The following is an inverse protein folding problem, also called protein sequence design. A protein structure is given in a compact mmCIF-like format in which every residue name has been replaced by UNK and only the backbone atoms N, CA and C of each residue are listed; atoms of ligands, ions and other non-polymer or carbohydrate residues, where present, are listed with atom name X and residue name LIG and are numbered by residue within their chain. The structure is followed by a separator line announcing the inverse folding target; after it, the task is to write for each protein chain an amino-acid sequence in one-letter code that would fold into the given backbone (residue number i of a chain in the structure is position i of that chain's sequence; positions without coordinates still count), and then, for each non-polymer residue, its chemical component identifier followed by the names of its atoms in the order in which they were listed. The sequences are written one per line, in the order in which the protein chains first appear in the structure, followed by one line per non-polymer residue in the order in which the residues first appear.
data_IF_505451191716
#
_entry.id   IF_505451191716
#
_cell.length_a   1.000
_cell.length_b   1.000
_cell.length_c   1.000
_cell.angle_alpha   90.00
_cell.angle_beta   90.00
_cell.angle_gamma   90.00
#
_symmetry.space_group_name_H-M   'P 1'
#
loop_
_entity.id
_entity.type
_entity.pdbx_description
1 polymer ?
#
# COMPACT_ATOMS: atom_id res chain seq x y z
N UNK A 1 -3.64 11.06 19.87
CA UNK A 1 -3.57 10.23 18.64
C UNK A 1 -2.18 10.03 18.44
N UNK A 2 -1.53 8.96 18.01
CA UNK A 2 -0.14 8.77 16.91
C UNK A 2 -0.03 9.38 15.91
N UNK A 3 0.76 9.73 15.58
CA UNK A 3 1.04 10.11 13.99
C UNK A 3 0.79 8.69 12.85
N UNK A 4 1.02 7.75 13.85
CA UNK A 4 1.14 6.49 12.82
C UNK A 4 -0.57 6.28 12.86
N UNK A 5 -1.46 6.29 14.11
CA UNK A 5 -3.00 6.25 14.12
C UNK A 5 -3.60 7.09 13.09
N UNK A 6 -3.61 8.21 12.71
CA UNK A 6 -3.79 9.16 12.10
C UNK A 6 -3.67 8.83 10.17
N UNK A 7 -2.64 8.14 10.02
CA UNK A 7 -1.93 7.96 8.53
C UNK A 7 -2.95 6.30 8.35
N UNK A 8 -2.74 5.57 9.41
CA UNK A 8 -3.45 4.14 9.28
C UNK A 8 -5.13 4.21 9.21
N UNK A 9 -5.58 5.42 9.84
CA UNK A 9 -7.33 5.64 9.59
C UNK A 9 -7.71 6.18 8.49
N UNK A 10 -6.56 7.67 7.91
CA UNK A 10 -6.45 7.64 6.80
C UNK A 10 -6.72 6.59 5.53
N UNK A 11 -5.50 5.73 5.61
CA UNK A 11 -5.87 4.54 4.33
C UNK A 11 -7.03 3.74 4.37
N UNK A 12 -7.28 3.61 5.60
CA UNK A 12 -8.43 2.38 5.87
C UNK A 12 -9.69 2.92 5.22
N UNK A 13 -9.59 4.44 5.61
CA UNK A 13 -10.98 4.77 5.05
C UNK A 13 -11.01 5.45 3.28
N UNK A 14 -9.61 5.13 3.04
CA UNK A 14 -9.25 5.51 1.18
C UNK A 14 -9.38 3.96 0.93
N UNK A 15 -9.68 3.01 1.71
CA UNK A 15 -9.97 1.73 0.75
C UNK A 15 -8.69 0.36 0.99
N UNK A 16 -7.22 1.17 1.44
CA UNK A 16 -6.66 0.75 1.65
C UNK A 16 -6.72 -0.63 3.21
N UNK A 17 -6.07 -1.77 2.71
CA UNK A 17 -6.00 -2.98 4.06
C UNK A 17 -4.39 -3.07 4.24
N UNK A 18 -3.88 -2.60 5.58
CA UNK A 18 -2.90 -3.16 6.06
C UNK A 18 -2.42 -4.65 5.70
N UNK A 19 -1.00 -4.51 4.71
CA UNK A 19 -0.85 -6.30 4.83
C UNK A 19 0.44 -6.28 5.47
N UNK A 20 0.61 -7.40 5.84
CA UNK A 20 1.33 -8.40 6.55
C UNK A 20 3.01 -7.74 6.12
N UNK A 21 4.03 -7.43 7.11
CA UNK A 21 5.28 -7.39 6.84
C UNK A 21 6.02 -8.17 6.12
N UNK A 22 6.68 -8.36 4.89
CA UNK A 22 7.49 -9.18 4.18
C UNK A 22 8.21 -10.27 5.45
N UNK A 23 7.98 -11.18 5.55
CA UNK A 23 8.96 -12.48 6.02
C UNK A 23 9.98 -12.38 5.15
N UNK A 24 11.29 -11.85 5.27
CA UNK A 24 12.26 -11.91 4.57
C UNK A 24 13.11 -13.51 4.32
N UNK A 25 11.80 -14.62 4.35
CA UNK A 25 12.10 -15.66 4.00
C UNK A 25 11.36 -16.15 2.71
N UNK A 26 10.73 -15.50 1.92
CA UNK A 26 9.86 -15.79 0.21
C UNK A 26 10.73 -15.20 -0.55
N UNK A 27 12.33 -14.42 -0.22
CA UNK A 27 12.67 -14.23 -1.34
C UNK A 27 14.47 -14.19 -0.76
N UNK A 28 15.17 -14.48 -1.48
CA UNK A 28 16.86 -13.84 -0.88
C UNK A 28 17.09 -12.65 -1.16
N UNK A 29 17.30 -11.64 -0.24
CA UNK A 29 18.10 -10.38 -0.49
C UNK A 29 19.12 -10.75 -0.66
N UNK A 30 19.68 -10.85 -2.24
CA UNK A 30 20.62 -10.48 -2.50
C UNK A 30 21.45 -9.10 -1.96
N UNK A 31 22.88 -9.35 -1.53
CA UNK A 31 23.46 -7.99 -0.84
C UNK A 31 23.47 -7.11 -1.86
N UNK A 32 22.62 -6.94 -2.99
CA UNK A 32 23.26 -5.98 -3.56
C UNK A 32 21.48 -5.58 -4.48
N UNK A 33 20.50 -5.24 -4.13
CA UNK A 33 19.32 -4.81 -4.80
C UNK A 33 18.98 -4.04 -3.99
N UNK A 34 18.66 -2.21 -4.06
CA UNK A 34 18.25 -1.21 -3.75
C UNK A 34 17.07 -1.29 -3.20
N UNK A 35 16.76 -2.04 -2.07
CA UNK A 35 14.94 -1.80 -1.37
C UNK A 35 15.04 -0.78 -1.43
N UNK A 36 14.41 0.30 -2.10
CA UNK A 36 13.69 1.60 -1.81
C UNK A 36 12.85 2.04 -0.96
N UNK A 37 12.30 0.89 0.11
CA UNK A 37 11.91 0.69 0.69
C UNK A 37 12.40 0.62 2.23
N UNK A 38 12.25 1.13 3.68
CA UNK A 38 12.92 0.89 4.43
C UNK A 38 11.64 -0.27 5.38
N UNK A 39 12.33 -1.62 5.88
CA UNK A 39 11.58 -2.34 6.53
C UNK A 39 10.86 -2.26 7.97
N UNK A 40 10.67 -0.81 7.53
CA UNK A 40 10.01 -0.39 9.44
C UNK A 40 8.60 0.21 8.90
N UNK A 41 8.65 0.26 7.58
CA UNK A 41 7.46 1.39 6.73
C UNK A 41 5.92 0.33 7.22
N UNK A 42 4.71 1.10 7.22
CA UNK A 42 3.56 0.45 7.09
C UNK A 42 2.95 0.57 5.46
N UNK A 43 3.14 -1.05 5.29
CA UNK A 43 2.75 -1.19 4.01
C UNK A 43 0.78 -1.74 3.78
N UNK A 44 0.44 -0.92 2.64
CA UNK A 44 -1.12 -1.47 2.47
C UNK A 44 -1.04 -1.72 1.42
N UNK A 45 -2.02 -2.92 0.97
CA UNK A 45 -2.54 -3.05 -0.25
C UNK A 45 -3.98 -2.35 -0.63
N UNK A 46 -4.83 -1.50 -1.54
CA UNK A 46 -6.05 -1.10 -2.10
C UNK A 46 -6.92 -2.29 -2.24
N UNK A 47 -7.86 -2.55 -1.58
CA UNK A 47 -8.99 -3.44 -1.59
C UNK A 47 -9.54 -3.57 -3.28
N UNK A 48 -9.16 -2.47 -3.81
CA UNK A 48 -9.88 -2.21 -5.16
C UNK A 48 -8.69 -2.71 -6.80
N UNK A 49 -8.66 -3.41 -7.23
CA UNK A 49 -7.63 -3.21 -8.38
C UNK A 49 -8.38 -2.33 -9.57
N UNK A 50 -7.59 -1.89 -10.52
CA UNK A 50 -7.85 -1.09 -11.83
C UNK A 50 -8.28 -1.54 -12.89
N UNK A 51 -9.45 -1.29 -13.56
CA UNK A 51 -9.58 -2.29 -14.30
C UNK A 51 -8.91 -2.77 -15.52
N UNK A 52 -7.90 -2.61 -15.72
CA UNK A 52 -6.96 -3.08 -16.40
C UNK A 52 -6.18 -3.93 -15.76
N UNK A 53 -6.22 -4.31 -14.55
CA UNK A 53 -5.62 -5.48 -13.18
C UNK A 53 -4.91 -4.77 -12.40
N UNK A 54 -4.21 -3.61 -12.74
CA UNK A 54 -3.30 -2.98 -11.98
C UNK A 54 -3.78 -2.50 -10.59
N UNK A 55 -2.76 -3.43 -9.49
CA UNK A 55 -3.02 -2.81 -8.23
C UNK A 55 -2.48 -1.47 -7.93
N UNK A 56 -2.85 -1.10 -6.93
CA UNK A 56 -2.11 0.25 -5.62
C UNK A 56 -2.03 -0.72 -4.39
N UNK A 57 -0.72 -0.22 -4.16
CA UNK A 57 -0.01 -0.35 -2.95
C UNK A 57 0.33 1.40 -2.25
N UNK A 58 0.55 1.25 -0.94
CA UNK A 58 0.36 2.23 -0.43
C UNK A 58 1.83 2.05 0.83
N UNK A 59 2.71 2.85 1.03
CA UNK A 59 3.71 2.56 1.84
C UNK A 59 4.02 4.18 2.92
N UNK A 60 3.64 3.44 3.93
CA UNK A 60 3.59 4.99 4.96
C UNK A 60 5.03 4.95 5.87
N UNK A 61 5.55 6.20 5.72
CA UNK A 61 6.66 6.15 6.52
C UNK A 61 6.54 6.56 8.08
N UNK A 62 6.98 5.48 8.72
CA UNK A 62 6.88 5.81 10.40
C UNK A 62 7.51 6.85 11.33
N UNK A 63 8.44 6.72 10.59
CA UNK A 63 9.44 7.90 11.52
C UNK A 63 10.05 9.24 10.55
N UNK A 64 9.34 9.30 9.66
CA UNK A 64 8.86 10.29 8.61
C UNK A 64 7.74 10.74 8.24
N UNK A 65 7.61 11.82 7.59
CA UNK A 65 6.14 12.26 7.14
C UNK A 65 6.11 11.46 5.67
N UNK A 66 5.03 11.48 5.35
CA UNK A 66 5.02 11.18 3.27
C UNK A 66 4.28 9.85 3.37
N UNK A 67 4.30 9.44 2.36
CA UNK A 67 4.02 8.29 1.27
C UNK A 67 4.14 8.04 0.19
N UNK A 68 4.37 6.59 0.06
CA UNK A 68 5.34 6.16 -1.62
C UNK A 68 4.01 5.67 -2.23
N UNK A 69 3.22 5.80 -2.91
CA UNK A 69 2.42 4.96 -3.56
C UNK A 69 2.83 4.39 -5.37
N UNK A 70 2.80 2.84 -5.03
CA UNK A 70 2.95 1.87 -5.99
C UNK A 70 2.04 0.97 -6.89
N UNK A 71 2.66 0.71 -7.61
CA UNK A 71 1.97 -0.43 -8.71
C UNK A 71 2.51 -1.59 -8.39
N UNK A 72 3.61 -2.05 -7.64
CA UNK A 72 4.08 -3.43 -7.01
C UNK A 72 4.30 -3.27 -5.58
N UNK A 73 4.65 -4.81 -5.07
CA UNK A 73 4.82 -4.55 -3.66
C UNK A 73 6.29 -4.35 -3.39
N UNK A 74 6.96 -5.08 -4.86
CA UNK A 74 8.71 -4.52 -4.69
C UNK A 74 9.24 -3.67 -5.88
N UNK A 75 9.27 -3.12 -5.13
CA UNK A 75 10.37 -1.55 -5.90
C UNK A 75 11.39 -1.92 -6.05
N UNK A 76 11.83 -2.29 -7.61
CA UNK A 76 13.02 -2.41 -8.45
C UNK A 76 13.41 -1.46 -9.16
N UNK A 77 12.16 -0.72 -9.75
CA UNK A 77 12.44 -0.13 -10.90
C UNK A 77 11.31 1.50 -10.69
N UNK A 78 11.96 2.35 -10.96
CA UNK A 78 10.95 3.92 -10.95
C UNK A 78 9.18 3.48 -11.47
N UNK A 79 9.58 3.19 -12.84
CA UNK A 79 8.19 2.49 -12.92
C UNK A 79 7.37 1.95 -12.54
N UNK A 80 7.95 1.24 -11.41
CA UNK A 80 6.69 0.84 -10.05
C UNK A 80 6.32 1.81 -9.47
N UNK A 81 6.87 3.00 -9.16
CA UNK A 81 6.51 4.59 -8.54
C UNK A 81 5.47 4.93 -9.00
N UNK A 82 4.47 5.32 -8.55
CA UNK A 82 3.21 6.14 -9.23
C UNK A 82 3.19 7.67 -8.62
N UNK A 83 3.04 7.56 -7.49
CA UNK A 83 3.86 8.89 -6.56
C UNK A 83 4.51 9.01 -5.47
N UNK A 84 5.48 9.46 -5.14
CA UNK A 84 6.40 9.83 -3.81
C UNK A 84 5.68 11.67 -3.37
N UNK A 85 5.03 11.51 -1.64
CA UNK A 85 4.48 12.38 -0.83
C UNK A 85 5.53 12.99 0.01
N UNK A 86 6.27 13.24 0.32
CA UNK A 86 7.57 13.73 1.23
C UNK A 86 6.20 14.79 2.57
N UNK A 87 4.86 14.87 2.74
CA UNK A 87 4.25 15.23 3.53
C UNK A 87 3.40 14.69 3.98
N UNK A 88 2.32 14.26 5.09
CA UNK A 88 1.39 13.62 5.40
C UNK A 88 -0.16 14.47 4.82
N UNK A 89 -0.05 15.18 3.68
CA UNK A 89 -0.96 15.36 3.25
C UNK A 89 -1.59 14.75 2.42
N UNK A 90 -2.94 14.04 3.39
CA UNK A 90 -3.85 13.02 3.00
C UNK A 90 -4.94 13.79 1.94
N UNK A 91 -5.51 15.30 1.59
CA UNK A 91 -6.07 15.49 0.91
C UNK A 91 -5.34 15.34 -0.83
N UNK A 92 -4.02 15.36 -0.46
CA UNK A 92 -3.05 15.04 -1.69
C UNK A 92 -2.72 13.60 -2.12
N UNK A 93 -2.68 13.43 -1.33
CA UNK A 93 -2.82 11.66 -1.07
C UNK A 93 -3.48 11.06 -2.10
N UNK A 94 -5.40 11.59 -1.72
CA UNK A 94 -6.69 11.32 -2.19
C UNK A 94 -6.73 11.10 -3.38
N UNK A 95 -6.05 12.59 -3.99
CA UNK A 95 -5.93 13.09 -5.12
C UNK A 95 -5.06 11.99 -5.88
N UNK A 96 -3.98 11.29 -5.44
CA UNK A 96 -3.52 10.55 -6.30
C UNK A 96 -3.82 9.31 -6.65
N UNK A 97 -4.60 8.79 -5.33
CA UNK A 97 -5.36 8.00 -5.58
C UNK A 97 -6.55 7.69 -6.80
N UNK A 98 -7.10 8.56 -6.76
CA UNK A 98 -8.64 9.15 -7.65
C UNK A 98 -7.47 9.08 -8.98
N UNK A 99 -5.99 9.59 -9.30
CA UNK A 99 -5.49 9.96 -10.48
C UNK A 99 -5.15 8.88 -10.91
N UNK A 100 -4.62 7.88 -10.16
CA UNK A 100 -4.27 6.70 -10.75
C UNK A 100 -5.46 6.10 -11.16
N UNK A 101 -6.30 5.60 -10.60
CA UNK A 101 -7.62 4.93 -10.72
C UNK A 101 -8.43 5.28 -12.10
N UNK A 102 -8.31 6.36 -12.28
CA UNK A 102 -8.66 7.20 -13.63
C UNK A 102 -7.81 7.15 -15.12
N UNK A 103 -6.41 6.94 -14.82
CA UNK A 103 -5.57 6.36 -15.70
C UNK A 103 -5.56 5.28 -16.06
N UNK A 104 -6.24 4.55 -15.44
CA UNK A 104 -5.94 2.63 -15.50
C UNK A 104 -7.02 2.20 -15.92
N UNK A 105 -8.18 3.41 -16.30
CA UNK A 105 -9.81 3.23 -16.76
C UNK A 105 -10.64 2.90 -15.43
N UNK A 106 -10.17 3.20 -14.64
CA UNK A 106 -11.54 3.20 -13.45
C UNK A 106 -11.29 2.57 -11.65
N UNK A 107 -12.23 2.39 -11.22
CA UNK A 107 -12.07 1.34 -9.97
C UNK A 107 -12.76 -0.41 -10.86
N UNK A 108 -11.73 -1.30 -10.28
CA UNK A 108 -12.24 -2.43 -11.17
C UNK A 108 -12.74 -3.27 -10.23
N UNK A 109 -12.67 -4.78 -10.26
CA UNK A 109 -12.84 -5.55 -8.74
C UNK A 109 -12.25 -5.49 -7.72
N UNK A 110 -13.41 -5.25 -6.43
CA UNK A 110 -12.54 -5.72 -5.55
C UNK A 110 -11.60 -7.12 -4.98
N UNK A 111 -10.17 -7.10 -4.63
CA UNK A 111 -9.60 -8.16 -4.36
C UNK A 111 -10.08 -8.95 -3.41
N UNK A 112 -10.79 -9.62 -3.58
CA UNK A 112 -11.75 -10.78 -2.05
C UNK A 112 -10.31 -10.97 -1.30
N UNK A 113 -10.00 -10.66 -0.57
CA UNK A 113 -8.83 -10.94 0.77
C UNK A 113 -10.13 -12.10 1.46
N UNK A 114 -10.04 -13.26 1.21
CA UNK A 114 -10.60 -14.51 2.17
C UNK A 114 -9.67 -14.51 3.79
N UNK A 115 -9.19 -13.16 3.97
CA UNK A 115 -8.38 -13.74 5.35
C UNK A 115 -9.46 -12.48 5.96
N UNK A 116 -10.32 -13.22 6.77
CA UNK A 116 -10.65 -12.71 8.05
C UNK A 116 -12.13 -13.25 8.64
N UNK A 117 -12.67 -14.66 8.68
CA UNK A 117 -13.18 -15.22 9.21
C UNK A 117 -12.68 -15.40 10.27
N UNK A 118 -12.84 -15.02 11.67
CA UNK A 118 -12.46 -16.04 12.97
C UNK A 118 -13.27 -17.34 12.92
N UNK A 119 -12.69 -18.63 12.46
CA UNK A 119 -12.72 -19.54 12.76
C UNK A 119 -13.84 -19.72 14.26
N UNK A 120 -15.09 -19.68 13.88
CA UNK A 120 -15.92 -20.09 15.27
C UNK A 120 -15.50 -21.32 15.54
N UNK A 121 -14.57 -21.17 16.75
CA UNK A 121 -14.64 -22.44 17.78
C UNK A 121 -16.06 -23.11 17.95
N UNK A 122 -15.99 -23.78 17.29
CA UNK A 122 -17.14 -24.96 17.52
C UNK A 122 -16.82 -25.31 18.74
N UNK A 123 -17.53 -25.17 19.78
CA UNK A 123 -17.74 -25.36 21.16
C UNK A 123 -18.77 -26.84 21.27
#
# INVERSE_FOLDING_TARGET
MNPTDIKDTALCEMGFIRISLYRGWDYPMGNVEASFIPATDVRYLHQTVAIDGTRLYAYSWIDEPGFLLTTERHISALEHMVAELETDNIPLLKQQVEKFFLRHGGMGPQISTAVHRPLRQLS
#
